data_IF_878391325880
#
_entry.id   IF_878391325880
#
_cell.length_a   1.000
_cell.length_b   1.000
_cell.length_c   1.000
_cell.angle_alpha   90.00
_cell.angle_beta   90.00
_cell.angle_gamma   90.00
#
_symmetry.space_group_name_H-M   'P 1'
#
loop_
_entity.id
_entity.type
_entity.pdbx_description
1 polymer ?
#
# COMPACT_ATOMS: atom_id res chain seq x y z
N UNK A 1 18.70 -3.24 -2.78
CA UNK A 1 17.87 -2.83 -3.89
C UNK A 1 18.41 -3.32 -5.04
N UNK A 2 19.42 -3.39 -5.33
CA UNK A 2 20.63 -3.69 -6.80
C UNK A 2 20.04 -5.00 -6.86
N UNK A 3 19.40 -5.69 -6.26
CA UNK A 3 19.26 -6.91 -7.10
C UNK A 3 17.72 -6.92 -8.26
N UNK A 4 17.03 -6.19 -7.11
CA UNK A 4 15.43 -5.63 -7.97
C UNK A 4 15.94 -5.05 -8.92
N UNK A 5 16.64 -4.52 -9.26
CA UNK A 5 16.24 -3.40 -10.22
C UNK A 5 17.12 -4.26 -11.33
N UNK A 6 18.17 -4.86 -10.72
CA UNK A 6 18.72 -5.77 -12.25
C UNK A 6 18.18 -6.46 -12.92
N UNK A 7 16.93 -7.48 -12.19
CA UNK A 7 15.86 -8.11 -12.46
C UNK A 7 15.10 -7.58 -13.38
N UNK A 8 14.67 -6.00 -13.15
CA UNK A 8 13.47 -5.15 -13.58
C UNK A 8 14.41 -5.05 -15.36
N UNK A 9 15.91 -4.45 -15.24
CA UNK A 9 16.63 -4.26 -16.59
C UNK A 9 16.78 -5.75 -17.17
N UNK A 10 16.54 -6.59 -16.55
CA UNK A 10 16.40 -7.94 -17.54
C UNK A 10 14.69 -8.47 -18.14
N UNK A 11 14.18 -7.55 -17.79
CA UNK A 11 12.85 -7.71 -18.33
C UNK A 11 12.05 -8.23 -17.37
N UNK A 12 12.49 -8.32 -16.42
CA UNK A 12 10.92 -9.29 -14.87
C UNK A 12 10.26 -8.26 -14.72
N UNK A 13 8.72 -8.57 -15.11
CA UNK A 13 7.81 -7.72 -13.86
C UNK A 13 8.02 -8.12 -12.41
N UNK A 14 8.23 -6.87 -11.55
CA UNK A 14 7.62 -7.26 -10.01
C UNK A 14 6.77 -6.28 -9.48
N UNK A 15 5.96 -6.91 -8.82
CA UNK A 15 5.27 -6.53 -7.92
C UNK A 15 5.88 -6.29 -6.83
N UNK A 16 5.74 -5.20 -5.83
CA UNK A 16 5.87 -4.84 -4.64
C UNK A 16 4.92 -4.29 -3.93
N UNK A 17 4.76 -5.14 -2.33
CA UNK A 17 3.62 -4.29 -1.40
C UNK A 17 4.50 -3.79 -0.81
N UNK A 18 4.90 -2.36 -0.02
CA UNK A 18 5.02 -1.96 1.12
C UNK A 18 4.09 -0.93 1.79
N UNK A 19 4.18 -0.88 2.90
CA UNK A 19 3.58 0.08 3.57
C UNK A 19 4.08 1.58 3.72
N UNK A 20 5.07 1.56 3.41
CA UNK A 20 6.42 2.64 3.68
C UNK A 20 6.56 3.07 2.45
N UNK A 21 5.53 4.56 2.16
CA UNK A 21 5.45 5.34 1.05
C UNK A 21 7.14 6.31 0.88
N UNK A 22 7.84 6.18 1.45
CA UNK A 22 9.12 6.81 1.37
C UNK A 22 10.10 5.87 0.78
N UNK A 23 9.81 4.42 1.04
CA UNK A 23 10.77 3.31 0.54
C UNK A 23 10.03 3.09 -1.12
N UNK A 24 8.54 3.20 -1.10
CA UNK A 24 8.02 2.74 -2.27
C UNK A 24 8.66 4.19 -3.42
N UNK A 25 8.38 5.31 -3.17
CA UNK A 25 8.93 6.36 -4.11
C UNK A 25 10.64 6.19 -4.49
N UNK A 26 11.35 5.43 -4.01
CA UNK A 26 12.57 5.55 -4.65
C UNK A 26 12.91 3.97 -5.25
N UNK A 27 11.35 3.06 -5.20
CA UNK A 27 11.77 2.08 -5.88
C UNK A 27 10.85 1.71 -6.90
N UNK A 28 9.36 2.84 -7.41
CA UNK A 28 8.63 2.34 -8.04
C UNK A 28 8.36 3.16 -8.77
N UNK A 29 8.63 2.73 -10.08
CA UNK A 29 7.72 3.75 -11.54
C UNK A 29 6.78 3.89 -11.79
N UNK A 30 5.71 2.76 -11.33
CA UNK A 30 4.13 2.79 -11.07
C UNK A 30 3.65 2.21 -9.49
N UNK A 31 2.29 3.17 -9.14
CA UNK A 31 1.98 2.28 -8.22
C UNK A 31 0.57 2.79 -7.85
N UNK A 32 0.41 1.30 -7.47
CA UNK A 32 -1.21 0.88 -7.28
C UNK A 32 -1.72 1.23 -5.82
N UNK A 33 -2.78 2.44 -5.61
CA UNK A 33 -2.84 2.38 -4.50
C UNK A 33 -3.84 1.69 -3.91
N UNK A 34 -4.34 1.06 -2.94
CA UNK A 34 -5.40 0.26 -2.62
C UNK A 34 -5.71 0.87 -1.29
N UNK A 35 -6.90 1.76 -0.99
CA UNK A 35 -7.65 2.02 0.08
C UNK A 35 -9.39 1.62 -0.03
N UNK A 36 -9.72 1.01 1.16
CA UNK A 36 -11.21 0.89 1.28
C UNK A 36 -11.39 0.21 0.34
N UNK A 37 -10.48 -1.03 -0.06
CA UNK A 37 -11.21 -1.69 -1.22
C UNK A 37 -11.48 -1.03 -2.69
N UNK A 38 -10.61 -0.06 -2.57
CA UNK A 38 -11.02 0.72 -4.18
C UNK A 38 -8.68 0.42 -4.51
N UNK A 39 -8.45 0.44 -5.95
CA UNK A 39 -7.25 0.93 -6.24
C UNK A 39 -7.32 2.22 -7.29
N UNK A 40 -6.52 2.79 -6.86
CA UNK A 40 -6.05 4.06 -7.44
C UNK A 40 -4.88 3.86 -8.44
N UNK A 41 -4.27 4.45 -9.79
CA UNK A 41 -3.14 4.59 -10.23
C UNK A 41 -2.86 5.78 -9.62
N UNK A 42 -1.08 5.94 -9.15
CA UNK A 42 -0.85 7.35 -8.74
C UNK A 42 0.62 7.31 -9.02
N UNK A 43 1.12 8.45 -9.63
CA UNK A 43 2.43 8.64 -10.06
C UNK A 43 3.31 8.76 -8.66
N UNK A 44 4.55 7.76 -8.59
CA UNK A 44 5.47 8.12 -7.22
C UNK A 44 5.39 9.43 -6.91
N UNK A 45 5.85 10.35 -7.59
CA UNK A 45 5.56 11.86 -7.05
C UNK A 45 4.55 12.62 -6.26
N UNK A 46 3.06 12.10 -6.53
CA UNK A 46 2.08 12.14 -5.97
C UNK A 46 1.97 11.57 -4.38
N UNK A 47 3.00 11.03 -4.18
CA UNK A 47 2.85 10.05 -2.90
C UNK A 47 3.91 11.17 -1.66
N UNK A 48 3.56 12.59 -1.89
CA UNK A 48 3.92 13.42 -0.98
C UNK A 48 2.91 13.47 -0.09
N UNK A 49 3.29 13.03 1.28
CA UNK A 49 3.17 13.37 2.41
C UNK A 49 2.07 13.79 3.24
N UNK A 50 0.84 13.69 2.22
CA UNK A 50 -0.76 14.30 2.43
C UNK A 50 -1.36 13.34 2.71
N UNK A 51 -1.12 11.72 3.33
CA UNK A 51 -2.46 11.08 3.22
C UNK A 51 -3.17 11.22 4.93
N UNK A 52 -4.04 12.41 4.77
CA UNK A 52 -4.63 12.21 6.03
C UNK A 52 -4.46 11.31 6.75
N UNK A 53 -4.05 11.31 8.67
CA UNK A 53 -4.00 10.32 9.51
C UNK A 53 -5.12 9.13 9.24
N UNK A 54 -4.67 8.39 9.46
CA UNK A 54 -5.72 6.70 8.88
C UNK A 54 -7.35 7.13 9.52
N UNK A 55 -8.08 7.46 8.59
CA UNK A 55 -9.04 8.13 9.07
C UNK A 55 -9.84 6.76 10.01
N UNK A 56 -9.42 7.12 11.34
CA UNK A 56 -10.51 6.34 12.50
C UNK A 56 -11.79 5.85 12.04
N UNK A 57 -11.86 5.33 11.02
CA UNK A 57 -13.42 4.48 11.28
C UNK A 57 -13.81 3.67 12.43
N UNK A 58 -14.78 4.39 13.62
CA UNK A 58 -15.45 3.85 14.41
C UNK A 58 -15.82 2.85 13.93
N UNK A 59 -15.10 1.28 14.22
CA UNK A 59 -16.02 0.20 14.01
C UNK A 59 -16.64 -0.35 15.06
N UNK A 60 -18.03 -0.01 14.88
CA UNK A 60 -18.83 -0.89 16.12
C UNK A 60 -18.69 -2.00 15.99
N UNK A 61 -17.57 -2.91 16.64
CA UNK A 61 -17.96 -4.57 16.75
C UNK A 61 -19.42 -4.96 17.15
N UNK A 62 -20.49 -5.65 16.64
CA UNK A 62 -21.89 -5.56 16.94
C UNK A 62 -22.19 -6.87 17.75
N UNK A 63 -22.62 -6.58 18.77
CA UNK A 63 -22.82 -7.86 19.21
C UNK A 63 -22.20 -8.85 19.55
N UNK A 64 -22.19 -9.30 21.01
CA UNK A 64 -21.96 -9.91 21.64
C UNK A 64 -22.38 -11.56 21.36
N UNK A 65 -21.63 -12.69 21.55
CA UNK A 65 -21.69 -14.02 21.53
C UNK A 65 -20.75 -14.70 22.60
N UNK A 66 -21.41 -14.59 23.60
CA UNK A 66 -20.79 -15.12 24.61
C UNK A 66 -21.07 -16.59 24.82
N UNK A 67 -19.73 -17.19 24.34
CA UNK A 67 -19.62 -18.96 23.94
C UNK A 67 -19.98 -18.75 25.46
N UNK A 68 -21.24 -20.03 25.76
CA UNK A 68 -21.72 -20.93 26.94
C UNK A 68 -20.42 -22.39 26.75
N UNK A 69 -19.81 -22.43 27.44
CA UNK A 69 -19.19 -23.59 27.91
C UNK A 69 -19.94 -23.85 29.36
#
# INVERSE_FOLDING_TARGET
IRILRQMADEGVTIIIVLHDMDHLRRLADEVLMLNGGHGRWVAPSALNHQHAPAQMVPFTLGGRHAGTA
#
